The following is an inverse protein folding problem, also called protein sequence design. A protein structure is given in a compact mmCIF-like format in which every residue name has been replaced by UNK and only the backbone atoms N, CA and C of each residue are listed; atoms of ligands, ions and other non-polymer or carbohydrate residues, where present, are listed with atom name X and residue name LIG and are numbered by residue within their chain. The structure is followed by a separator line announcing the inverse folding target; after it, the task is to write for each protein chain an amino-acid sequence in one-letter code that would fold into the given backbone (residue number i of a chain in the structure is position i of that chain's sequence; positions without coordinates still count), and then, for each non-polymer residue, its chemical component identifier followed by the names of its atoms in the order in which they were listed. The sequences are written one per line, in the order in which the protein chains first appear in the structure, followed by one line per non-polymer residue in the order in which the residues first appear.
data_IF_274295001647
#
_entry.id   IF_274295001647
#
_cell.length_a   1.000
_cell.length_b   1.000
_cell.length_c   1.000
_cell.angle_alpha   90.00
_cell.angle_beta   90.00
_cell.angle_gamma   90.00
#
_symmetry.space_group_name_H-M   'P 1'
#
loop_
_entity.id
_entity.type
_entity.pdbx_description
1 polymer ?
#
# COMPACT_ATOMS: atom_id res chain seq x y z
N UNK A 1 -0.55 -1.72 -3.56
CA UNK A 1 0.17 -2.00 -2.45
C UNK A 1 1.03 -0.76 -2.48
N UNK A 2 1.56 -0.11 -3.53
CA UNK A 2 2.06 1.36 -3.29
C UNK A 2 1.27 2.87 -2.18
N UNK A 3 0.33 2.23 -2.63
CA UNK A 3 -1.21 3.44 -1.72
C UNK A 3 -1.42 3.19 -0.45
N UNK A 4 -1.14 1.94 -0.16
CA UNK A 4 -0.86 1.34 1.31
C UNK A 4 0.05 1.34 2.10
N UNK A 5 1.05 1.04 1.02
CA UNK A 5 2.51 1.88 1.70
C UNK A 5 2.80 3.00 1.88
N UNK A 6 2.28 3.81 1.02
CA UNK A 6 2.75 5.34 1.36
C UNK A 6 1.68 5.45 2.22
N UNK A 7 0.20 5.14 2.94
CA UNK A 7 -0.27 5.41 4.14
C UNK A 7 0.30 4.62 5.19
N UNK A 8 1.08 3.98 5.32
CA UNK A 8 1.34 2.89 6.52
C UNK A 8 2.79 3.64 6.99
N UNK A 9 4.30 3.90 5.81
CA UNK A 9 5.19 4.57 6.14
C UNK A 9 5.26 5.60 5.78
N UNK A 10 4.80 6.06 5.19
CA UNK A 10 5.10 7.44 4.48
C UNK A 10 3.78 8.48 5.71
N UNK A 11 3.16 7.67 6.20
CA UNK A 11 2.02 8.80 7.08
C UNK A 11 1.42 9.22 5.92
N UNK A 12 0.92 9.31 5.02
CA UNK A 12 0.06 9.96 3.87
C UNK A 12 -0.66 9.57 3.81
N UNK A 13 -1.86 10.64 3.83
CA UNK A 13 -3.70 10.85 3.53
C UNK A 13 -3.66 10.11 2.16
N UNK A 14 -5.06 9.83 2.57
CA UNK A 14 -5.63 9.47 0.90
C UNK A 14 -5.45 10.12 -0.25
N UNK A 15 -5.59 11.57 -0.17
CA UNK A 15 -5.76 12.73 -0.57
C UNK A 15 -4.26 13.02 -1.12
N UNK A 16 -3.39 13.30 -0.76
CA UNK A 16 -2.08 12.89 -1.02
C UNK A 16 -1.35 12.00 -1.90
N UNK A 17 -1.25 10.98 -1.08
CA UNK A 17 -1.35 9.63 -2.28
C UNK A 17 -1.90 9.57 -3.66
N UNK A 18 -3.49 10.47 -3.90
CA UNK A 18 -4.24 10.67 -4.58
C UNK A 18 -3.48 11.42 -5.55
N UNK A 19 -3.06 12.75 -5.16
CA UNK A 19 -2.03 13.63 -5.81
C UNK A 19 -0.78 13.52 -6.25
N UNK A 20 -0.09 12.44 -5.59
CA UNK A 20 1.19 12.12 -5.77
C UNK A 20 1.23 11.11 -7.23
N UNK A 21 -0.16 10.09 -7.20
CA UNK A 21 -0.12 8.97 -8.01
C UNK A 21 -1.41 9.66 -9.41
N UNK A 22 -1.70 10.87 -9.43
CA UNK A 22 -2.64 11.12 -10.68
C UNK A 22 -3.97 10.74 -10.08
N UNK A 23 -4.46 10.25 -9.40
CA UNK A 23 -5.86 9.75 -9.23
C UNK A 23 -6.64 9.94 -8.06
N UNK A 24 -7.84 10.08 -8.26
CA UNK A 24 -8.83 10.46 -7.62
C UNK A 24 -8.63 9.58 -5.75
N UNK A 25 -8.99 10.26 -4.70
CA UNK A 25 -9.06 9.75 -3.57
C UNK A 25 -10.06 8.60 -3.97
N UNK A 26 -11.16 8.25 -3.99
CA UNK A 26 -11.82 6.87 -4.30
C UNK A 26 -11.08 5.83 -4.78
N UNK A 27 -10.30 6.30 -5.84
CA UNK A 27 -9.35 5.25 -6.00
C UNK A 27 -8.37 4.77 -5.08
N UNK A 28 -7.67 5.51 -4.58
CA UNK A 28 -7.04 5.06 -3.26
C UNK A 28 -7.45 4.22 -2.14
N UNK A 29 -8.88 4.61 -2.04
CA UNK A 29 -9.38 3.66 -0.91
C UNK A 29 -9.52 2.99 -1.25
N UNK A 30 -10.51 2.28 -2.80
CA UNK A 30 -10.80 1.03 -3.37
C UNK A 30 -9.19 -0.04 -3.42
N UNK A 31 -8.67 0.81 -4.10
CA UNK A 31 -6.87 0.25 -4.19
C UNK A 31 -7.11 -0.54 -2.83
N UNK A 32 -6.62 -0.04 -2.06
CA UNK A 32 -6.20 -0.13 -0.58
C UNK A 32 -7.50 -0.65 0.01
N UNK A 33 -8.39 -1.05 -0.07
CA UNK A 33 -9.34 -2.34 0.07
C UNK A 33 -9.71 -3.45 -0.44
N UNK A 34 -9.29 -3.47 -1.50
CA UNK A 34 -9.16 -4.77 -2.75
C UNK A 34 -7.61 -5.42 -2.23
N UNK A 35 -6.71 -4.58 -2.21
CA UNK A 35 -5.21 -5.10 -1.78
C UNK A 35 -5.58 -6.48 -0.22
N UNK A 36 -6.08 -5.57 0.93
CA UNK A 36 -6.47 -5.96 1.83
C UNK A 36 -7.42 -7.33 1.99
N UNK A 37 -8.36 -7.50 0.92
CA UNK A 37 -9.21 -8.88 0.88
C UNK A 37 -8.21 -9.63 0.01
N UNK A 38 -7.92 -9.44 -1.11
CA UNK A 38 -6.60 -10.03 -1.42
C UNK A 38 -5.87 -10.89 -1.05
N UNK A 39 -5.19 -10.14 0.44
CA UNK A 39 -4.27 -10.61 1.56
C UNK A 39 -4.59 -11.31 2.34
N UNK A 40 -6.08 -10.96 2.86
CA UNK A 40 -6.54 -12.20 4.24
C UNK A 40 -7.03 -13.45 3.39
N UNK A 41 -7.22 -13.77 2.18
CA UNK A 41 -7.71 -14.84 2.00
C UNK A 41 -6.11 -16.12 1.32
N UNK A 42 -5.29 -15.50 1.24
CA UNK A 42 -4.47 -15.84 0.79
C UNK A 42 -2.90 -15.49 1.36
N UNK A 43 -2.06 -16.07 2.63
CA UNK A 43 -1.03 -16.61 3.36
C UNK A 43 0.05 -16.45 2.36
N UNK A 44 0.21 -17.29 1.01
CA UNK A 44 1.58 -16.66 0.31
C UNK A 44 1.88 -15.56 -0.24
N UNK A 45 0.61 -14.79 -0.46
CA UNK A 45 0.91 -13.83 -0.98
C UNK A 45 1.17 -12.87 0.30
N UNK A 46 0.55 -12.99 1.13
CA UNK A 46 0.95 -12.01 2.26
C UNK A 46 1.90 -12.00 2.84
N UNK A 47 2.15 -13.12 2.82
CA UNK A 47 4.12 -12.94 3.16
C UNK A 47 4.75 -12.70 2.39
N UNK A 48 4.88 -12.66 0.60
CA UNK A 48 5.43 -12.22 -0.32
C UNK A 48 5.87 -10.90 -0.32
N UNK A 49 4.40 -9.95 0.12
CA UNK A 49 3.95 -8.29 -0.09
C UNK A 49 4.93 -8.28 1.81
N UNK A 50 4.72 -9.10 2.50
CA UNK A 50 5.46 -8.74 3.54
C UNK A 50 7.26 -8.28 3.63
N UNK A 51 7.97 -9.63 2.74
CA UNK A 51 8.73 -9.32 2.89
C UNK A 51 9.48 -8.44 1.84
N UNK A 52 8.49 -7.95 0.77
CA UNK A 52 9.31 -6.62 0.22
C UNK A 52 8.88 -5.82 0.92
N UNK A 53 7.95 -5.30 1.69
CA UNK A 53 7.51 -4.44 3.04
C UNK A 53 9.36 -3.72 3.41
N UNK A 54 9.30 -5.62 4.41
CA UNK A 54 10.65 -5.12 4.95
C UNK A 54 11.75 -5.01 4.51
N UNK A 55 11.85 -5.11 2.81
CA UNK A 55 13.26 -4.99 2.23
C UNK A 55 13.21 -3.52 1.55
N UNK A 56 12.01 -2.96 1.32
CA UNK A 56 11.71 -1.43 1.14
C UNK A 56 12.07 -0.50 2.40
N UNK A 57 11.88 -0.68 3.69
CA UNK A 57 12.15 -0.40 4.58
C UNK A 57 13.51 -0.60 5.40
N UNK A 58 14.19 -1.51 4.70
CA UNK A 58 15.79 -1.61 4.89
C UNK A 58 16.41 -0.62 3.68
N UNK A 59 16.46 -0.23 2.78
CA UNK A 59 16.23 1.12 2.40
C UNK A 59 16.51 2.06 2.50
N UNK A 60 17.84 2.68 3.70
CA UNK A 60 17.69 4.11 3.98
C UNK A 60 18.07 4.80 2.17
N UNK A 61 16.32 5.84 2.17
CA UNK A 61 16.54 7.12 1.58
C UNK A 61 17.24 8.23 1.97
#
# INVERSE_FOLDING_TARGET
MAMDLFSRVGGLSGTEIGEIMVVDYSTVSVGRKRLRERLRGNKHLSQMVQRVEVDLSTIKI
#
